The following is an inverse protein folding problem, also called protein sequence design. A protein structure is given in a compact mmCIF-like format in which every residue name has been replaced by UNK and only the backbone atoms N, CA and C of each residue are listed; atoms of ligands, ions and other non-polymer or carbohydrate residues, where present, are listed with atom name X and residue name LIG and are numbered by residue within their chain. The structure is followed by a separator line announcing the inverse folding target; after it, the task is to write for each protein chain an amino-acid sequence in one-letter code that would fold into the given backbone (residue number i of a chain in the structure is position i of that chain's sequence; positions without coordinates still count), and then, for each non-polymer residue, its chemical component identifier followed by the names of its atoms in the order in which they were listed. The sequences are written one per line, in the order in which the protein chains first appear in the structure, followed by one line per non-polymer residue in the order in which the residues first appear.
data_IF_497375487100
#
_entry.id   IF_497375487100
#
_cell.length_a   1.000
_cell.length_b   1.000
_cell.length_c   1.000
_cell.angle_alpha   90.00
_cell.angle_beta   90.00
_cell.angle_gamma   90.00
#
_symmetry.space_group_name_H-M   'P 1'
#
loop_
_entity.id
_entity.type
_entity.pdbx_description
1 polymer ?
#
# COMPACT_ATOMS: atom_id res chain seq x y z
N UNK A 1 25.72 22.49 -10.41
CA UNK A 1 26.99 22.25 -10.87
C UNK A 1 26.34 20.93 -11.87
N UNK A 2 26.32 21.34 -13.30
CA UNK A 2 25.85 20.70 -14.44
C UNK A 2 26.09 19.18 -14.38
N UNK A 3 26.00 18.45 -14.49
CA UNK A 3 26.26 16.63 -14.65
C UNK A 3 26.08 16.22 -16.55
N UNK A 4 25.59 17.62 -17.40
CA UNK A 4 26.44 17.85 -18.52
C UNK A 4 27.69 17.99 -18.68
N UNK A 5 28.32 18.89 -18.00
CA UNK A 5 30.04 19.34 -17.98
C UNK A 5 30.96 17.85 -17.53
N UNK A 6 30.46 17.20 -16.87
CA UNK A 6 31.87 15.89 -16.28
C UNK A 6 31.41 15.09 -17.33
N UNK A 7 30.57 14.67 -18.23
CA UNK A 7 30.02 13.66 -19.31
C UNK A 7 31.06 14.30 -20.41
N UNK A 8 30.89 15.37 -20.97
CA UNK A 8 31.64 15.96 -21.91
C UNK A 8 33.62 15.77 -21.83
N UNK A 9 33.88 15.95 -20.71
CA UNK A 9 35.41 15.92 -20.43
C UNK A 9 35.74 14.37 -20.11
N UNK A 10 35.15 13.53 -20.08
CA UNK A 10 36.40 12.44 -20.46
C UNK A 10 35.97 11.49 -21.97
N UNK A 11 35.21 12.03 -22.62
CA UNK A 11 34.75 11.22 -24.11
C UNK A 11 35.84 12.64 -25.09
N UNK A 12 36.92 13.06 -24.47
CA UNK A 12 37.48 14.07 -25.62
C UNK A 12 39.05 13.53 -25.34
N UNK A 13 39.55 12.21 -24.43
CA UNK A 13 40.72 12.06 -24.57
C UNK A 13 41.20 11.04 -25.05
N UNK A 14 40.41 9.91 -25.94
CA UNK A 14 40.27 8.74 -26.47
C UNK A 14 40.54 9.27 -28.13
N UNK A 15 40.89 9.74 -28.75
CA UNK A 15 41.09 9.85 -29.82
C UNK A 15 42.18 11.20 -30.63
N UNK A 16 43.56 9.87 -30.72
CA UNK A 16 44.64 10.30 -31.35
C UNK A 16 45.01 9.68 -31.88
N UNK A 17 45.45 9.69 -33.52
CA UNK A 17 45.20 8.94 -34.79
C UNK A 17 46.75 8.46 -35.04
N UNK A 18 47.10 7.96 -35.28
CA UNK A 18 48.71 7.51 -35.59
C UNK A 18 48.50 6.25 -36.34
N UNK A 19 48.97 6.45 -37.88
CA UNK A 19 50.01 5.01 -38.56
C UNK A 19 49.10 3.99 -38.70
N UNK A 20 48.61 3.83 -40.13
CA UNK A 20 48.67 2.81 -41.66
C UNK A 20 49.05 1.71 -41.09
N UNK A 21 48.16 0.53 -41.24
CA UNK A 21 49.01 -0.55 -42.28
C UNK A 21 47.38 -1.27 -42.73
N UNK A 22 47.22 -1.21 -44.06
CA UNK A 22 46.94 -1.92 -45.18
C UNK A 22 46.56 -3.46 -45.10
N UNK A 23 45.54 -4.24 -44.81
CA UNK A 23 45.15 -5.61 -44.91
C UNK A 23 43.14 -5.63 -45.26
N UNK A 24 43.16 -5.88 -46.59
CA UNK A 24 41.59 -5.94 -46.82
C UNK A 24 41.17 -7.83 -46.78
N UNK A 25 39.52 -7.25 -45.56
CA UNK A 25 38.65 -8.10 -45.65
C UNK A 25 37.44 -7.41 -45.42
N UNK A 26 36.24 -7.23 -46.39
CA UNK A 26 35.06 -6.70 -45.35
C UNK A 26 34.47 -8.48 -44.75
N UNK A 27 34.53 -8.30 -43.70
CA UNK A 27 33.67 -9.01 -42.49
C UNK A 27 32.68 -8.17 -41.63
N UNK A 28 31.33 -8.41 -42.13
CA UNK A 28 30.51 -7.72 -40.89
C UNK A 28 30.23 -7.24 -39.66
N UNK A 29 30.49 -6.42 -38.99
CA UNK A 29 30.50 -5.90 -37.64
C UNK A 29 29.64 -5.02 -37.69
N UNK A 30 27.77 -5.13 -38.36
CA UNK A 30 26.84 -4.56 -37.81
C UNK A 30 26.16 -5.07 -36.82
N UNK A 31 25.78 -4.19 -36.09
CA UNK A 31 24.70 -4.55 -34.94
C UNK A 31 25.35 -5.42 -33.80
N UNK A 32 25.53 -4.08 -32.64
CA UNK A 32 25.60 -4.38 -31.49
C UNK A 32 25.79 -3.09 -30.32
N UNK A 33 24.36 -2.36 -30.33
CA UNK A 33 24.20 -1.19 -29.21
C UNK A 33 22.88 -0.64 -29.30
N UNK A 34 21.86 -1.00 -28.79
CA UNK A 34 20.42 -0.65 -28.50
C UNK A 34 20.68 -1.24 -27.32
N UNK A 35 20.86 -0.23 -26.82
CA UNK A 35 21.10 -0.70 -25.14
C UNK A 35 19.37 0.20 -24.37
N UNK A 36 18.73 -0.74 -24.10
CA UNK A 36 17.06 -1.01 -23.78
C UNK A 36 17.20 0.12 -22.77
N UNK A 37 16.88 1.03 -22.56
CA UNK A 37 16.20 2.03 -21.13
C UNK A 37 15.32 0.92 -20.98
N UNK A 38 14.73 0.12 -19.68
CA UNK A 38 13.64 0.05 -19.42
C UNK A 38 13.60 0.83 -18.25
N UNK A 39 13.16 2.04 -18.61
CA UNK A 39 12.42 2.83 -17.55
C UNK A 39 10.66 1.82 -17.30
N UNK A 40 11.08 1.77 -15.92
CA UNK A 40 9.76 0.52 -15.47
C UNK A 40 9.23 1.64 -15.68
N UNK A 41 7.56 1.64 -16.30
CA UNK A 41 6.34 2.26 -15.78
C UNK A 41 5.45 2.28 -14.94
N UNK A 42 5.64 2.91 -14.48
CA UNK A 42 4.64 3.29 -13.07
C UNK A 42 3.38 2.31 -12.90
N UNK A 43 3.04 1.21 -12.13
CA UNK A 43 2.18 0.29 -12.41
C UNK A 43 0.47 0.79 -12.04
N UNK A 44 -0.06 1.34 -13.52
CA UNK A 44 -1.39 1.98 -13.19
C UNK A 44 -2.21 0.55 -13.37
N UNK A 45 -3.27 0.70 -11.86
CA UNK A 45 -4.24 -0.16 -12.14
C UNK A 45 -5.04 -0.03 -13.22
N UNK A 46 -5.80 -0.97 -13.65
CA UNK A 46 -7.07 -0.98 -14.69
C UNK A 46 -8.06 -0.41 -14.26
N UNK A 47 -8.68 0.50 -14.95
CA UNK A 47 -9.81 0.65 -14.23
C UNK A 47 -10.57 -0.13 -13.70
N UNK A 48 -10.99 -0.58 -12.24
CA UNK A 48 -12.33 -1.66 -12.04
C UNK A 48 -13.32 -0.65 -11.29
N UNK A 49 -14.56 -1.32 -10.82
CA UNK A 49 -15.08 -0.54 -10.62
C UNK A 49 -16.40 -1.70 -9.90
N UNK A 50 -17.50 -1.44 -8.81
CA UNK A 50 -18.23 -2.88 -8.30
C UNK A 50 -19.19 -2.16 -7.58
N UNK A 51 -20.23 -1.68 -7.80
CA UNK A 51 -21.50 -1.49 -7.04
C UNK A 51 -22.76 -2.85 -6.98
N UNK A 52 -22.67 -2.74 -5.47
CA UNK A 52 -24.06 -4.05 -4.72
C UNK A 52 -24.37 -3.58 -3.84
N UNK A 53 -26.13 -4.15 -3.64
CA UNK A 53 -27.16 -3.83 -2.60
C UNK A 53 -26.32 -4.89 -1.43
N UNK A 54 -25.88 -4.45 -0.42
CA UNK A 54 -25.73 -5.33 0.64
C UNK A 54 -26.42 -6.73 1.01
N UNK A 55 -27.57 -5.88 1.33
CA UNK A 55 -28.84 -6.93 1.47
C UNK A 55 -28.88 -7.88 0.43
N UNK A 56 -29.71 -7.35 -0.36
CA UNK A 56 -30.37 -8.10 -1.59
C UNK A 56 -29.11 -8.58 -2.79
N UNK A 57 -27.99 -8.19 -2.42
CA UNK A 57 -26.77 -9.00 -3.14
C UNK A 57 -26.92 -8.86 -4.74
N UNK A 58 -28.14 -7.64 -5.01
CA UNK A 58 -28.23 -7.41 -6.51
C UNK A 58 -26.83 -6.59 -7.21
N UNK A 59 -26.08 -6.65 -7.71
CA UNK A 59 -25.32 -6.33 -8.55
C UNK A 59 -25.88 -5.10 -9.08
N UNK A 60 -25.81 -3.75 -9.12
CA UNK A 60 -26.11 -2.88 -9.97
C UNK A 60 -24.68 -1.87 -11.03
N UNK A 61 -23.22 -2.04 -10.88
CA UNK A 61 -22.60 -1.82 -11.75
C UNK A 61 -21.46 -2.57 -11.21
N UNK A 62 -20.84 -3.53 -12.35
CA UNK A 62 -19.58 -4.20 -12.93
C UNK A 62 -18.59 -3.97 -13.85
N UNK A 63 -17.34 -3.05 -13.33
CA UNK A 63 -16.39 -3.21 -14.44
C UNK A 63 -15.45 -3.81 -14.11
N UNK A 64 -14.86 -4.73 -14.57
CA UNK A 64 -13.78 -5.27 -14.27
C UNK A 64 -13.63 -5.58 -12.56
N UNK A 65 -14.71 -6.23 -12.25
CA UNK A 65 -14.12 -6.00 -11.18
C UNK A 65 -13.53 -6.94 -10.10
N UNK A 66 -13.40 -8.23 -10.73
CA UNK A 66 -12.47 -9.56 -10.72
C UNK A 66 -11.15 -9.32 -11.27
N UNK A 67 -10.77 -8.06 -11.83
CA UNK A 67 -9.48 -7.54 -12.80
C UNK A 67 -8.71 -7.77 -10.98
N UNK A 68 -6.71 -8.42 -11.62
CA UNK A 68 -6.74 -7.97 -10.08
C UNK A 68 -5.36 -6.97 -10.53
N UNK A 69 -6.08 -5.68 -9.50
CA UNK A 69 -5.09 -4.83 -9.42
C UNK A 69 -4.39 -4.12 -7.96
N UNK A 70 -3.27 -3.34 -7.60
CA UNK A 70 -2.72 -3.20 -7.07
C UNK A 70 -4.04 -2.47 -5.60
N UNK A 71 -4.40 -3.33 -4.52
CA UNK A 71 -5.18 -2.20 -3.87
C UNK A 71 -4.96 -0.83 -3.00
N UNK A 72 -3.67 -0.23 -3.11
CA UNK A 72 -3.00 0.87 -2.39
C UNK A 72 -3.37 0.34 -0.82
N UNK A 73 -3.85 2.03 -0.30
CA UNK A 73 -4.58 2.30 0.80
C UNK A 73 -5.04 0.88 0.88
N UNK A 74 -6.08 0.75 0.03
CA UNK A 74 -7.48 0.24 0.77
C UNK A 74 -7.21 -0.92 1.72
N UNK A 75 -5.79 -1.60 1.30
CA UNK A 75 -5.04 -2.68 2.05
C UNK A 75 -5.21 -2.52 3.54
N UNK A 76 -5.46 -1.09 3.65
CA UNK A 76 -5.51 -0.89 5.75
C UNK A 76 -6.99 -1.09 6.24
N UNK A 77 -7.76 -1.18 5.43
CA UNK A 77 -9.71 -1.67 5.64
C UNK A 77 -9.19 -3.44 6.08
N UNK A 78 -8.17 -4.04 5.67
CA UNK A 78 -7.59 -5.79 5.95
C UNK A 78 -7.45 -5.11 7.66
N UNK A 79 -5.89 -4.39 7.61
CA UNK A 79 -5.31 -4.05 9.16
C UNK A 79 -6.36 -3.87 9.59
N UNK A 80 -7.54 -3.10 9.54
CA UNK A 80 -8.41 -2.51 10.70
C UNK A 80 -9.27 -3.52 10.61
N UNK A 81 -10.04 -4.53 9.65
CA UNK A 81 -10.46 -5.80 10.40
C UNK A 81 -9.89 -6.12 11.21
N UNK A 82 -8.46 -6.84 11.09
CA UNK A 82 -7.43 -7.70 12.09
C UNK A 82 -7.10 -7.08 13.54
N UNK A 83 -7.49 -5.72 13.56
CA UNK A 83 -7.32 -4.80 14.71
C UNK A 83 -8.78 -5.01 15.63
N UNK A 84 -9.87 -5.15 14.69
CA UNK A 84 -11.23 -5.16 15.68
C UNK A 84 -11.45 -6.96 16.09
N UNK A 85 -10.68 -8.04 15.11
CA UNK A 85 -10.87 -8.89 15.53
C UNK A 85 -9.91 -9.17 17.08
N UNK A 86 -8.84 -8.72 16.88
CA UNK A 86 -8.31 -8.95 18.30
C UNK A 86 -9.11 -8.19 19.61
N UNK A 87 -9.70 -6.65 18.88
CA UNK A 87 -10.48 -6.01 20.19
C UNK A 87 -11.44 -7.14 20.67
N UNK A 88 -12.34 -7.38 19.58
CA UNK A 88 -13.22 -8.34 20.44
C UNK A 88 -13.11 -9.43 20.96
N UNK A 89 -11.99 -10.31 20.15
CA UNK A 89 -11.16 -11.52 20.92
C UNK A 89 -10.93 -11.12 22.22
N UNK A 90 -10.62 -9.78 22.55
CA UNK A 90 -9.87 -9.72 24.03
C UNK A 90 -8.52 -10.11 23.93
N UNK A 91 -8.35 -9.81 22.77
CA UNK A 91 -6.33 -10.42 22.62
C UNK A 91 -5.33 -9.43 23.32
N UNK A 92 -6.26 -7.46 22.97
CA UNK A 92 -5.64 -6.02 22.87
C UNK A 92 -6.67 -5.48 23.38
N UNK A 93 -6.77 -4.36 24.24
CA UNK A 93 -7.55 -3.43 24.23
C UNK A 93 -7.11 -1.92 23.47
N UNK A 94 -8.07 -1.18 23.91
CA UNK A 94 -8.21 0.16 22.93
C UNK A 94 -6.77 0.87 23.75
N UNK A 95 -6.80 0.41 25.06
CA UNK A 95 -5.71 1.24 25.61
C UNK A 95 -4.22 0.67 25.55
N UNK A 96 -4.13 -0.64 25.23
CA UNK A 96 -2.83 -1.35 24.43
C UNK A 96 -1.77 -0.42 23.75
N UNK A 97 -0.47 -0.34 24.41
CA UNK A 97 0.52 0.26 23.56
C UNK A 97 1.07 -0.07 22.95
N UNK A 98 0.78 0.06 21.70
CA UNK A 98 1.76 -0.50 20.28
C UNK A 98 3.44 -0.34 19.82
N UNK A 99 4.42 -0.76 20.19
CA UNK A 99 5.49 -0.14 20.16
C UNK A 99 5.94 0.09 18.91
N UNK A 100 6.68 1.01 18.88
CA UNK A 100 6.78 1.70 17.05
C UNK A 100 8.62 1.56 16.79
N UNK A 101 9.00 0.28 15.61
CA UNK A 101 9.83 -0.27 15.47
C UNK A 101 10.86 0.69 14.86
N UNK A 102 12.23 1.02 14.41
CA UNK A 102 12.87 1.86 13.57
C UNK A 102 12.07 1.36 12.20
N UNK A 103 12.03 0.48 11.94
CA UNK A 103 11.15 -0.07 10.39
C UNK A 103 10.35 0.87 10.18
N UNK A 104 9.08 0.83 10.59
CA UNK A 104 7.72 1.37 11.17
C UNK A 104 8.27 2.61 10.75
N UNK A 105 8.84 3.65 11.64
CA UNK A 105 9.27 5.02 11.07
C UNK A 105 9.85 5.50 9.80
N UNK A 106 10.20 4.48 9.50
CA UNK A 106 10.81 4.92 8.05
C UNK A 106 9.91 4.71 6.99
N UNK A 107 8.84 4.61 7.43
CA UNK A 107 7.91 4.22 5.88
C UNK A 107 7.73 5.40 5.51
N UNK A 108 7.24 5.37 3.97
CA UNK A 108 6.98 6.83 3.55
C UNK A 108 5.38 7.30 3.84
N UNK A 109 5.42 8.43 3.64
CA UNK A 109 4.24 8.94 3.73
C UNK A 109 3.23 8.43 3.15
N UNK A 110 1.94 8.65 3.46
CA UNK A 110 1.17 9.23 4.61
C UNK A 110 1.50 8.50 5.27
N UNK A 111 1.75 9.36 6.76
CA UNK A 111 2.07 9.22 8.01
C UNK A 111 2.05 9.98 8.73
N UNK A 112 2.31 9.36 10.37
CA UNK A 112 2.33 10.12 11.74
C UNK A 112 3.54 11.15 12.12
N UNK A 113 4.85 9.86 11.23
CA UNK A 113 6.05 10.26 11.77
C UNK A 113 6.09 10.20 13.58
N UNK A 114 6.03 8.77 13.84
CA UNK A 114 6.16 8.48 14.70
C UNK A 114 7.70 8.16 15.27
N UNK A 115 8.45 8.65 16.42
CA UNK A 115 9.46 8.03 16.82
C UNK A 115 9.85 6.51 17.44
N UNK A 116 10.95 5.97 16.44
CA UNK A 116 11.71 4.82 16.74
C UNK A 116 11.69 4.73 18.60
N UNK A 117 11.44 3.66 18.83
CA UNK A 117 11.14 3.14 20.53
C UNK A 117 9.62 4.28 20.81
N UNK A 118 9.20 4.80 20.79
CA UNK A 118 8.27 5.27 21.67
C UNK A 118 6.89 4.70 21.05
N UNK A 119 5.40 4.72 21.61
CA UNK A 119 4.24 3.68 21.76
C UNK A 119 3.16 4.61 21.15
N UNK A 120 2.30 4.58 20.48
CA UNK A 120 1.30 4.23 19.97
C UNK A 120 -0.02 3.39 20.64
N UNK A 121 -1.44 3.92 21.33
CA UNK A 121 -1.87 3.28 21.50
C UNK A 121 -3.47 2.81 20.26
N UNK A 122 -3.84 1.71 20.89
CA UNK A 122 -4.36 0.99 19.44
C UNK A 122 -5.89 1.93 19.29
N UNK A 123 -6.76 2.96 20.20
CA UNK A 123 -7.31 3.91 19.87
C UNK A 123 -6.51 4.98 18.52
N UNK A 124 -5.50 4.99 19.57
CA UNK A 124 -4.78 6.38 18.49
C UNK A 124 -4.38 5.90 16.80
N UNK A 125 -4.16 4.28 16.96
CA UNK A 125 -3.85 3.50 15.39
C UNK A 125 -4.72 3.39 14.63
N UNK A 126 -6.22 2.98 15.35
CA UNK A 126 -7.32 3.46 14.43
C UNK A 126 -8.03 4.52 14.03
N UNK A 127 -7.66 5.10 14.54
CA UNK A 127 -7.89 6.45 13.80
C UNK A 127 -7.42 7.42 12.83
N UNK A 128 -5.61 7.11 13.40
CA UNK A 128 -4.61 7.24 12.29
C UNK A 128 -4.69 6.53 11.00
N UNK A 129 -5.10 4.95 10.71
CA UNK A 129 -5.30 4.19 9.66
C UNK A 129 -6.59 4.84 9.04
N UNK A 130 -7.69 5.31 10.24
CA UNK A 130 -8.74 5.79 9.38
C UNK A 130 -8.99 7.16 8.25
N UNK A 131 -8.13 7.98 9.08
CA UNK A 131 -8.45 9.66 8.67
C UNK A 131 -7.22 9.84 7.95
N UNK A 132 -6.21 9.41 8.48
CA UNK A 132 -4.68 9.74 7.73
C UNK A 132 -4.21 8.79 6.52
N UNK A 133 -4.59 7.38 6.97
CA UNK A 133 -4.41 6.32 6.58
C UNK A 133 -2.55 6.41 6.39
N UNK A 134 -2.32 5.76 7.52
CA UNK A 134 -1.05 6.00 8.23
C UNK A 134 -0.27 4.61 7.88
N UNK A 135 0.79 5.37 6.99
CA UNK A 135 2.01 3.58 6.58
C UNK A 135 2.64 3.45 7.69
N UNK A 136 3.35 4.48 8.91
CA UNK A 136 4.18 3.95 10.03
C UNK A 136 3.12 3.01 10.76
N UNK A 137 2.48 4.03 10.86
CA UNK A 137 0.80 3.02 12.26
C UNK A 137 0.47 1.66 11.43
N UNK A 138 0.72 1.43 9.99
CA UNK A 138 -0.12 0.59 9.45
C UNK A 138 0.95 -0.84 9.82
N UNK A 139 2.07 -0.54 9.78
CA UNK A 139 3.41 -1.30 10.03
C UNK A 139 3.64 -1.42 11.93
N UNK A 140 3.26 -0.44 12.27
CA UNK A 140 3.32 -0.94 13.79
C UNK A 140 2.37 -1.61 14.28
N UNK A 141 0.96 -1.89 13.98
CA UNK A 141 0.12 -2.21 14.12
C UNK A 141 0.75 -4.12 13.22
N UNK A 142 1.43 -3.98 12.00
CA UNK A 142 1.45 -5.42 11.82
C UNK A 142 2.66 -6.26 12.80
N UNK A 143 3.69 -5.42 12.82
CA UNK A 143 4.35 -5.87 13.75
C UNK A 143 4.04 -6.18 15.14
N UNK A 144 3.43 -5.86 16.13
CA UNK A 144 2.93 -5.97 17.27
C UNK A 144 1.72 -7.22 17.55
N UNK A 145 1.14 -7.31 15.83
CA UNK A 145 -0.12 -8.10 16.34
C UNK A 145 0.36 -9.29 15.50
N UNK A 146 1.02 -8.96 14.60
CA UNK A 146 2.23 -10.54 13.46
C UNK A 146 2.85 -11.34 13.88
N UNK A 147 3.72 -10.14 15.15
CA UNK A 147 5.50 -10.45 15.29
C UNK A 147 6.04 -9.69 14.78
N UNK A 148 5.71 -9.58 13.10
CA UNK A 148 6.54 -9.29 12.08
C UNK A 148 5.59 -8.66 11.06
N UNK A 149 5.86 -7.74 10.37
CA UNK A 149 4.74 -6.89 9.10
C UNK A 149 4.14 -8.36 7.88
N UNK A 150 5.73 -9.02 7.75
CA UNK A 150 5.37 -10.48 6.85
C UNK A 150 4.47 -11.26 7.18
N UNK A 151 4.59 -11.90 8.27
CA UNK A 151 3.86 -12.85 8.88
C UNK A 151 2.31 -12.33 9.12
N UNK A 152 2.68 -11.32 9.46
CA UNK A 152 0.86 -10.26 9.29
C UNK A 152 0.00 -10.15 7.95
N UNK A 153 1.25 -9.80 6.94
CA UNK A 153 0.33 -10.16 5.18
C UNK A 153 0.33 -11.55 5.10
N UNK A 154 0.58 -12.93 5.77
CA UNK A 154 0.24 -13.80 5.73
C UNK A 154 -0.86 -14.42 5.81
N UNK A 155 -0.94 -13.97 7.57
CA UNK A 155 -2.48 -14.27 8.26
C UNK A 155 -3.78 -13.05 7.87
N UNK A 156 -3.55 -11.50 7.23
CA UNK A 156 -4.46 -11.02 6.18
C UNK A 156 -4.69 -11.69 5.17
N UNK A 157 -4.05 -12.31 4.55
CA UNK A 157 -4.51 -13.71 3.14
C UNK A 157 -5.31 -14.48 3.07
N UNK A 158 -4.75 -14.89 4.73
CA UNK A 158 -5.36 -16.27 5.28
C UNK A 158 -6.80 -15.54 5.65
N UNK A 159 -7.14 -14.48 6.60
CA UNK A 159 -8.21 -13.87 6.46
C UNK A 159 -8.90 -13.42 5.49
N UNK A 160 -8.53 -12.78 4.43
CA UNK A 160 -9.52 -12.65 3.57
C UNK A 160 -10.00 -13.41 2.24
N UNK A 161 -9.32 -14.71 2.62
CA UNK A 161 -9.36 -16.16 1.72
C UNK A 161 -10.87 -16.63 2.55
N UNK A 162 -10.67 -16.35 4.08
CA UNK A 162 -12.26 -17.27 4.94
C UNK A 162 -13.25 -16.03 4.83
N UNK A 163 -12.54 -15.12 4.33
CA UNK A 163 -13.98 -13.89 3.76
C UNK A 163 -14.53 -14.43 2.38
N UNK A 164 -13.90 -15.22 1.83
CA UNK A 164 -14.30 -15.49 0.28
C UNK A 164 -13.58 -14.38 -0.69
N UNK A 165 -12.84 -13.92 0.06
CA UNK A 165 -11.93 -12.23 -0.89
C UNK A 165 -10.77 -13.52 -1.58
N UNK A 166 -11.18 -14.77 -2.51
CA UNK A 166 -10.68 -15.91 -3.18
C UNK A 166 -9.49 -15.04 -4.15
N UNK A 167 -9.53 -13.96 -4.75
CA UNK A 167 -8.28 -13.49 -5.92
C UNK A 167 -7.82 -12.58 -5.19
N UNK A 168 -7.69 -12.06 -3.57
CA UNK A 168 -6.67 -11.41 -2.89
C UNK A 168 -5.69 -11.92 -2.51
N UNK A 169 -4.57 -11.09 -2.46
CA UNK A 169 -3.09 -11.46 -2.02
C UNK A 169 -2.54 -10.61 -0.83
N UNK A 170 -2.67 -9.95 -0.28
CA UNK A 170 -1.51 -9.28 1.11
C UNK A 170 -0.39 -9.64 1.43
N UNK A 171 1.02 -8.23 0.93
CA UNK A 171 2.25 -8.66 0.87
C UNK A 171 2.74 -7.47 2.32
N UNK A 172 1.91 -6.62 2.27
CA UNK A 172 1.62 -5.37 3.97
C UNK A 172 0.64 -5.12 4.24
N UNK A 173 1.61 -3.96 5.75
CA UNK A 173 -0.32 -3.23 5.83
C UNK A 173 -0.94 -2.79 5.56
N UNK A 174 0.00 -1.90 4.69
CA UNK A 174 -0.40 -0.07 4.50
C UNK A 174 -0.95 -0.11 3.38
N UNK A 175 -0.47 -0.77 2.15
CA UNK A 175 -0.59 -1.05 0.18
C UNK A 175 0.30 -0.49 0.05
N UNK A 176 1.48 -0.20 0.52
CA UNK A 176 2.76 -0.26 -0.32
C UNK A 176 3.39 -0.53 -1.24
N UNK A 177 4.05 -0.59 -2.52
CA UNK A 177 4.04 -0.97 -3.65
C UNK A 177 4.69 -2.52 -3.55
N UNK A 178 4.42 -3.93 -3.90
CA UNK A 178 4.37 -4.88 -3.89
C UNK A 178 3.88 -5.77 -5.51
N UNK A 179 4.70 -6.23 -6.16
CA UNK A 179 4.00 -6.96 -7.22
C UNK A 179 3.24 -7.81 -6.76
N UNK A 180 3.16 -8.85 -5.56
CA UNK A 180 2.89 -9.95 -5.13
C UNK A 180 1.71 -9.57 -4.20
N UNK A 181 1.21 -8.25 -4.44
CA UNK A 181 0.41 -7.66 -3.37
C UNK A 181 -0.94 -7.00 -4.30
N UNK A 182 -2.18 -8.39 -4.76
CA UNK A 182 -3.08 -7.87 -5.21
C UNK A 182 -4.57 -7.97 -4.73
N UNK A 183 -5.70 -7.30 -5.26
CA UNK A 183 -6.93 -7.51 -4.70
C UNK A 183 -7.61 -7.41 -5.93
N UNK A 184 -9.15 -7.50 -6.25
CA UNK A 184 -10.37 -7.31 -6.81
C UNK A 184 -11.13 -5.66 -5.97
N UNK A 185 -12.12 -5.14 -7.32
CA UNK A 185 -13.10 -4.52 -6.75
C UNK A 185 -13.97 -5.21 -5.85
N UNK A 186 -14.34 -6.45 -6.73
CA UNK A 186 -15.63 -7.37 -5.96
C UNK A 186 -14.60 -7.79 -4.30
N UNK A 187 -13.63 -8.40 -4.62
CA UNK A 187 -13.12 -8.49 -2.88
C UNK A 187 -12.68 -7.46 -2.06
N UNK A 188 -12.52 -6.20 -2.52
CA UNK A 188 -13.40 -4.99 -1.28
C UNK A 188 -14.15 -4.54 -0.96
N UNK A 189 -15.05 -4.71 -1.62
CA UNK A 189 -16.57 -4.38 -1.40
C UNK A 189 -17.07 -5.99 -0.78
N UNK A 190 -16.78 -7.08 -0.83
CA UNK A 190 -16.83 -8.14 0.39
C UNK A 190 -16.30 -8.17 1.71
N UNK A 191 -14.75 -7.19 1.68
CA UNK A 191 -14.25 -6.61 2.83
C UNK A 191 -15.02 -5.49 3.62
N UNK A 192 -15.98 -4.70 2.57
CA UNK A 192 -16.40 -3.74 3.72
C UNK A 192 -17.75 -4.03 3.65
N UNK A 193 -18.27 -5.44 3.31
CA UNK A 193 -19.39 -5.38 3.51
C UNK A 193 -19.01 -6.15 5.48
N UNK A 194 -18.00 -7.16 5.09
CA UNK A 194 -17.40 -7.92 6.10
C UNK A 194 -17.00 -7.47 7.66
N UNK A 195 -16.38 -6.22 7.44
CA UNK A 195 -16.50 -5.02 8.56
C UNK A 195 -17.61 -4.65 9.32
N UNK A 196 -18.95 -4.14 8.18
CA UNK A 196 -20.01 -3.53 8.62
C UNK A 196 -20.69 -5.07 9.37
N UNK A 197 -20.53 -5.80 8.50
CA UNK A 197 -21.27 -7.32 9.46
C UNK A 197 -20.98 -8.00 10.79
N UNK A 198 -19.53 -8.02 10.94
CA UNK A 198 -18.55 -8.74 12.05
C UNK A 198 -18.14 -7.50 13.07
N UNK A 199 -17.92 -6.55 12.65
CA UNK A 199 -17.57 -5.43 13.29
C UNK A 199 -18.38 -4.41 13.68
N UNK A 200 -19.66 -4.33 13.47
CA UNK A 200 -20.62 -3.16 13.56
C UNK A 200 -20.31 -1.83 14.46
N UNK A 201 -19.76 -2.01 15.75
CA UNK A 201 -19.44 -1.47 16.62
C UNK A 201 -18.30 -0.59 16.20
N UNK A 202 -17.28 -0.91 15.52
CA UNK A 202 -16.39 -0.09 15.41
C UNK A 202 -16.35 0.26 14.15
N UNK A 203 -17.32 -0.20 12.60
CA UNK A 203 -17.84 0.06 11.53
C UNK A 203 -18.11 2.04 11.43
N UNK A 204 -18.77 2.29 12.70
CA UNK A 204 -19.19 3.36 12.73
C UNK A 204 -17.96 4.55 12.92
N UNK A 205 -16.41 3.91 13.28
CA UNK A 205 -15.46 4.88 13.31
C UNK A 205 -15.26 5.47 11.85
N UNK A 206 -15.27 4.67 10.89
CA UNK A 206 -15.05 4.83 9.22
C UNK A 206 -15.86 6.49 9.15
N UNK A 207 -16.83 6.90 9.53
CA UNK A 207 -17.23 8.20 9.39
C UNK A 207 -16.78 9.66 10.07
N UNK A 208 -15.29 9.10 10.84
CA UNK A 208 -14.71 9.98 11.58
C UNK A 208 -14.10 11.28 10.61
N UNK A 209 -14.41 12.51 10.59
CA UNK A 209 -13.92 13.78 9.99
C UNK A 209 -12.14 13.90 9.85
N UNK A 210 -11.96 14.12 11.42
CA UNK A 210 -10.41 14.72 12.04
C UNK A 210 -10.34 13.68 13.17
N UNK A 211 -8.91 13.60 13.07
CA UNK A 211 -8.27 13.04 14.18
C UNK A 211 -7.42 14.19 14.61
N UNK A 212 -6.86 13.97 16.44
CA UNK A 212 -6.16 15.13 16.80
C UNK A 212 -4.92 13.62 17.45
N UNK A 213 -3.92 13.94 16.98
CA UNK A 213 -2.79 13.52 17.65
C UNK A 213 -1.58 14.20 17.95
N UNK A 214 -0.85 14.38 19.16
CA UNK A 214 0.13 15.14 19.75
C UNK A 214 0.03 16.90 19.23
N UNK A 215 -1.57 17.12 19.57
CA UNK A 215 -1.49 18.59 18.83
C UNK A 215 -1.81 18.98 17.67
N UNK A 216 -1.25 18.01 16.56
CA UNK A 216 -1.55 18.03 15.04
C UNK A 216 -3.22 17.66 14.79
N UNK A 217 -3.88 18.29 14.19
CA UNK A 217 -5.57 17.48 12.99
C UNK A 217 -4.93 16.92 11.56
N UNK A 218 -5.37 15.45 12.01
CA UNK A 218 -5.06 15.29 10.59
C UNK A 218 -6.33 15.03 9.90
N UNK A 219 -7.04 14.93 9.35
CA UNK A 219 -8.33 14.92 7.97
C UNK A 219 -8.39 14.16 7.00
N UNK A 220 -9.58 13.43 7.51
CA UNK A 220 -10.20 12.46 6.52
C UNK A 220 -9.85 12.42 5.16
N UNK A 221 -9.48 11.77 4.35
CA UNK A 221 -9.36 11.69 2.61
C UNK A 221 -10.58 11.67 1.89
N UNK A 222 -11.53 11.07 2.89
CA UNK A 222 -13.04 10.13 2.22
C UNK A 222 -13.67 11.61 2.07
N UNK A 223 -13.45 12.15 1.06
CA UNK A 223 -14.37 13.38 0.87
C UNK A 223 -16.07 13.44 0.58
N UNK A 224 -16.34 11.78 0.56
CA UNK A 224 -17.98 11.51 1.16
C UNK A 224 -18.58 11.87 2.18
N UNK A 225 -18.05 11.79 3.19
CA UNK A 225 -18.11 11.88 4.63
C UNK A 225 -18.61 13.72 4.63
N UNK A 226 -18.94 14.47 4.01
CA UNK A 226 -18.68 15.69 4.26
C UNK A 226 -20.11 15.82 2.62
N UNK A 227 -20.31 15.63 1.89
CA UNK A 227 -21.10 14.96 0.60
C UNK A 227 -22.38 14.48 0.29
N UNK A 228 -22.49 13.12 0.94
CA UNK A 228 -23.77 12.23 1.01
C UNK A 228 -23.38 11.67 2.38
N UNK A 229 -24.73 11.48 2.47
CA UNK A 229 -25.90 11.00 4.22
C UNK A 229 -25.72 9.69 4.35
N UNK A 230 -25.40 9.10 2.90
CA UNK A 230 -25.51 7.93 3.50
C UNK A 230 -27.01 7.19 2.54
#
# INVERSE_FOLDING_TARGET
MDLYNVIKSYAFRLLKPNTTLLLKTPFLFSSFLLSLIILGSPANAKYASFVINENTKRIYHNTNADTRNYPASLTKIMTLYMIFDALESKKISIKTKLKVSKRASRQPPSKLYLSPGSRITVKNAIMALITKSANDVATVVAENLGKSERNFAKLMTKKAKQLGMTRTTFKNASGLPNRGQLSTARDMATLGMAIRRDHPKFFKLFKTKYFVYQGTKYTNHNNLLGSYSG
#
